data_IF_554751987873
#
_entry.id   IF_554751987873
#
_cell.length_a   1.000
_cell.length_b   1.000
_cell.length_c   1.000
_cell.angle_alpha   90.00
_cell.angle_beta   90.00
_cell.angle_gamma   90.00
#
_symmetry.space_group_name_H-M   'P 1'
#
loop_
_entity.id
_entity.type
_entity.pdbx_description
1 polymer ?
#
# COMPACT_ATOMS: atom_id res chain seq x y z
N UNK A 1 22.08 -29.42 20.48
CA UNK A 1 20.82 -29.15 21.34
C UNK A 1 19.80 -28.98 20.35
N UNK A 2 18.73 -29.84 20.46
CA UNK A 2 17.64 -29.70 19.22
C UNK A 2 16.50 -28.35 20.11
N UNK A 3 16.41 -27.20 19.31
CA UNK A 3 15.71 -26.88 19.71
C UNK A 3 14.10 -27.21 19.98
N UNK A 4 13.36 -26.89 20.82
CA UNK A 4 12.01 -27.45 20.88
C UNK A 4 10.95 -26.64 19.96
N UNK A 5 10.72 -27.10 18.80
CA UNK A 5 9.80 -26.95 18.09
C UNK A 5 8.68 -26.03 19.05
N UNK A 6 8.47 -24.69 18.80
CA UNK A 6 7.25 -23.89 19.37
C UNK A 6 5.97 -24.53 18.49
N UNK A 7 5.20 -25.35 19.68
CA UNK A 7 3.30 -25.53 18.28
C UNK A 7 3.01 -24.31 18.26
N UNK A 8 3.05 -23.82 16.65
CA UNK A 8 1.84 -23.11 15.80
C UNK A 8 0.60 -22.97 16.64
N UNK A 9 0.27 -22.03 17.40
CA UNK A 9 -1.43 -21.82 18.25
C UNK A 9 -2.12 -22.14 17.07
N UNK A 10 -2.99 -23.23 17.19
CA UNK A 10 -3.72 -23.60 16.54
C UNK A 10 -5.26 -22.58 17.15
N UNK A 11 -5.17 -21.19 16.56
CA UNK A 11 -5.98 -20.32 16.49
C UNK A 11 -7.55 -21.21 16.12
N UNK A 12 -8.10 -21.84 16.18
CA UNK A 12 -9.57 -22.46 15.54
C UNK A 12 -10.61 -20.81 16.26
N UNK A 13 -10.80 -20.02 14.77
CA UNK A 13 -11.82 -18.83 15.38
C UNK A 13 -11.78 -17.63 15.75
N UNK A 14 -10.43 -17.04 15.85
CA UNK A 14 -10.54 -15.68 16.46
C UNK A 14 -9.82 -14.94 15.00
N UNK A 15 -10.65 -13.72 14.70
CA UNK A 15 -10.12 -13.55 13.15
C UNK A 15 -8.75 -13.09 13.74
N UNK A 16 -7.90 -12.53 12.40
CA UNK A 16 -6.31 -12.17 12.70
C UNK A 16 -5.84 -10.53 12.88
N UNK A 17 -5.26 -10.49 13.86
CA UNK A 17 -5.00 -8.70 14.49
C UNK A 17 -5.10 -7.82 13.34
N UNK A 18 -5.51 -6.42 13.83
CA UNK A 18 -5.54 -5.28 12.69
C UNK A 18 -4.73 -4.55 13.67
N UNK A 19 -3.42 -4.13 12.91
CA UNK A 19 -2.59 -3.01 13.65
C UNK A 19 -2.35 -2.00 12.40
N UNK A 20 -2.11 -0.85 13.09
CA UNK A 20 -1.94 0.43 12.60
C UNK A 20 -0.69 0.95 12.99
N UNK A 21 0.48 1.15 12.40
CA UNK A 21 1.45 1.91 12.59
C UNK A 21 1.69 3.17 12.17
N UNK A 22 1.68 4.40 12.85
CA UNK A 22 1.74 5.73 12.47
C UNK A 22 2.90 6.48 12.90
N UNK A 23 3.41 7.18 11.90
CA UNK A 23 4.74 7.85 12.42
C UNK A 23 5.56 8.68 11.40
N UNK A 24 6.10 9.66 11.53
CA UNK A 24 7.17 10.34 10.35
C UNK A 24 7.75 9.16 9.44
N UNK A 25 7.87 10.22 8.19
CA UNK A 25 8.59 9.25 7.21
C UNK A 25 10.49 9.13 8.09
N UNK A 26 10.66 7.82 7.57
CA UNK A 26 12.42 7.60 8.16
C UNK A 26 12.40 7.40 9.67
N UNK A 27 11.18 7.22 10.28
CA UNK A 27 11.11 6.13 11.67
C UNK A 27 11.49 4.80 12.32
N UNK A 28 11.55 4.07 10.96
CA UNK A 28 11.80 3.02 10.95
C UNK A 28 10.34 1.79 10.80
N UNK A 29 9.19 2.39 10.54
CA UNK A 29 7.84 1.89 10.30
C UNK A 29 8.10 0.55 9.79
N UNK A 30 8.66 1.09 7.93
CA UNK A 30 8.52 -0.09 7.40
C UNK A 30 10.05 -0.83 7.29
N UNK A 31 11.16 -0.41 8.15
CA UNK A 31 12.13 -1.51 8.97
C UNK A 31 11.50 -2.61 9.71
N UNK A 32 10.41 -1.93 10.85
CA UNK A 32 9.74 -3.35 11.76
C UNK A 32 9.31 -4.51 10.92
N UNK A 33 8.95 -4.63 10.39
CA UNK A 33 8.03 -5.69 9.35
C UNK A 33 9.16 -6.88 9.83
N UNK A 34 10.56 -6.73 9.92
CA UNK A 34 11.69 -7.76 10.06
C UNK A 34 10.87 -8.58 11.52
N UNK A 35 10.47 -7.86 12.23
CA UNK A 35 10.44 -8.24 13.38
C UNK A 35 9.46 -9.91 13.26
N UNK A 36 7.71 -9.37 12.48
CA UNK A 36 7.37 -10.41 11.97
C UNK A 36 7.76 -11.46 11.29
N UNK A 37 8.89 -11.61 10.51
CA UNK A 37 9.42 -12.60 9.78
C UNK A 37 10.12 -12.78 10.45
N UNK A 38 10.91 -12.60 11.15
CA UNK A 38 11.96 -13.27 12.27
C UNK A 38 11.12 -14.27 13.11
N UNK A 39 9.87 -13.97 13.54
CA UNK A 39 8.84 -14.79 14.29
C UNK A 39 8.72 -15.86 13.75
N UNK A 40 8.61 -16.27 11.96
CA UNK A 40 8.07 -17.13 11.19
C UNK A 40 6.96 -17.28 10.46
N UNK A 41 6.45 -15.80 10.78
CA UNK A 41 5.22 -15.96 9.78
C UNK A 41 5.30 -15.69 8.76
N UNK A 42 4.53 -16.15 7.59
CA UNK A 42 4.55 -15.64 6.20
C UNK A 42 3.96 -14.48 6.40
N UNK A 43 4.44 -13.50 5.62
CA UNK A 43 4.61 -12.18 5.91
C UNK A 43 4.55 -11.34 4.07
N UNK A 44 3.68 -10.98 3.79
CA UNK A 44 3.33 -10.67 2.60
C UNK A 44 3.09 -9.02 2.68
N UNK A 45 4.34 -8.25 1.95
CA UNK A 45 4.35 -6.60 1.81
C UNK A 45 3.57 -6.22 0.79
N UNK A 46 2.49 -5.71 0.77
CA UNK A 46 2.25 -4.88 -0.50
C UNK A 46 2.71 -3.29 -0.57
N UNK A 47 3.16 -2.92 -1.35
CA UNK A 47 4.33 -1.54 -1.26
C UNK A 47 3.51 -0.54 -2.34
N UNK A 48 3.13 0.50 -1.57
CA UNK A 48 2.45 1.46 -2.71
C UNK A 48 3.73 2.44 -2.73
N UNK A 49 4.45 2.67 -2.15
CA UNK A 49 5.88 3.74 -1.99
C UNK A 49 7.36 2.74 -2.41
N UNK A 50 7.72 3.72 -2.79
CA UNK A 50 9.29 3.40 -2.73
C UNK A 50 10.15 2.62 -1.44
N UNK A 51 9.86 1.92 -0.67
CA UNK A 51 10.42 1.41 0.47
C UNK A 51 11.00 0.07 0.75
N UNK A 52 11.13 -0.46 -0.67
CA UNK A 52 11.56 -1.95 -0.39
C UNK A 52 12.83 -2.08 0.02
N UNK A 53 13.78 -1.34 -0.35
CA UNK A 53 15.09 -0.99 -0.10
C UNK A 53 15.42 -1.13 1.98
N UNK A 54 14.14 -0.32 2.21
CA UNK A 54 14.15 -0.26 3.67
C UNK A 54 13.43 -1.15 4.47
N UNK A 55 12.82 -2.61 3.72
CA UNK A 55 12.26 -3.32 3.92
C UNK A 55 12.87 -4.68 4.40
N UNK A 56 14.15 -4.51 3.17
CA UNK A 56 15.28 -5.55 2.87
C UNK A 56 16.81 -4.92 3.54
N UNK A 57 16.73 -3.95 4.05
CA UNK A 57 18.01 -3.40 4.55
C UNK A 57 18.26 -3.91 5.90
N UNK A 58 17.28 -4.50 6.67
CA UNK A 58 17.87 -5.34 8.32
C UNK A 58 18.47 -6.58 7.65
N UNK A 59 18.42 -7.13 6.33
CA UNK A 59 19.17 -8.68 6.40
C UNK A 59 19.92 -7.90 5.56
N UNK A 60 20.12 -7.20 4.26
CA UNK A 60 21.41 -7.16 3.59
C UNK A 60 22.39 -6.61 4.58
N UNK A 61 21.91 -5.24 4.95
CA UNK A 61 23.14 -4.62 5.81
C UNK A 61 24.16 -5.52 7.34
N UNK A 62 23.10 -7.12 7.38
CA UNK A 62 23.92 -7.72 8.32
C UNK A 62 24.48 -8.98 7.26
N UNK A 63 24.41 -8.78 6.18
CA UNK A 63 25.20 -9.76 5.40
C UNK A 63 24.46 -11.02 4.98
N UNK A 64 22.54 -11.24 5.49
CA UNK A 64 22.02 -12.34 5.93
C UNK A 64 21.25 -12.48 4.56
N UNK A 65 20.95 -13.43 4.62
CA UNK A 65 20.14 -13.84 3.45
C UNK A 65 18.45 -13.60 3.62
N UNK A 66 17.87 -13.01 2.82
CA UNK A 66 16.72 -12.74 2.36
C UNK A 66 15.49 -13.77 2.78
N UNK A 67 14.62 -14.07 4.27
CA UNK A 67 13.83 -15.12 4.65
C UNK A 67 13.18 -15.38 3.75
N UNK A 68 12.62 -16.69 3.16
CA UNK A 68 11.82 -17.29 2.31
C UNK A 68 10.44 -16.72 2.21
N UNK A 69 10.06 -16.74 3.81
CA UNK A 69 8.58 -16.53 4.47
C UNK A 69 8.54 -14.78 4.19
N UNK A 70 9.25 -14.00 3.66
CA UNK A 70 9.11 -12.84 3.46
C UNK A 70 8.70 -12.52 1.97
N UNK A 71 7.72 -12.10 1.72
CA UNK A 71 6.84 -12.04 0.08
C UNK A 71 6.40 -10.28 -0.17
N UNK A 72 7.24 -9.67 -1.16
CA UNK A 72 6.22 -8.09 -1.92
C UNK A 72 6.09 -7.84 -2.74
N UNK A 73 5.47 -7.14 -3.20
CA UNK A 73 4.53 -6.67 -4.71
C UNK A 73 4.37 -4.92 -4.45
N UNK A 74 4.97 -4.76 -5.44
CA UNK A 74 5.10 -3.32 -5.55
C UNK A 74 4.27 -2.73 -6.58
N UNK A 75 3.20 -1.86 -6.17
CA UNK A 75 2.12 -1.17 -7.01
C UNK A 75 2.54 0.54 -7.02
N UNK A 76 2.82 0.38 -8.49
CA UNK A 76 3.57 1.93 -8.88
C UNK A 76 2.52 2.87 -9.12
N UNK A 77 2.69 4.10 -8.63
CA UNK A 77 2.11 5.08 -9.08
C UNK A 77 1.75 6.03 -10.26
N UNK A 78 0.89 5.88 -11.21
CA UNK A 78 1.28 5.95 -12.37
C UNK A 78 1.87 7.20 -12.46
N UNK A 79 2.80 7.91 -13.32
CA UNK A 79 3.14 9.15 -13.55
C UNK A 79 2.94 9.96 -14.76
N UNK A 80 2.46 11.28 -14.74
CA UNK A 80 2.52 11.48 -15.93
C UNK A 80 4.09 11.85 -16.72
N UNK A 81 3.83 11.93 -17.95
CA UNK A 81 5.04 12.25 -18.96
C UNK A 81 5.26 14.23 -18.83
N UNK A 82 6.71 13.80 -19.05
CA UNK A 82 7.04 15.48 -19.22
C UNK A 82 6.24 16.12 -19.95
N UNK A 83 5.73 15.66 -21.02
CA UNK A 83 4.80 16.16 -21.86
C UNK A 83 3.37 17.16 -21.63
N UNK A 84 2.89 15.90 -20.54
CA UNK A 84 1.50 16.36 -20.11
C UNK A 84 1.90 16.84 -18.90
N UNK A 85 3.10 17.10 -18.07
CA UNK A 85 3.32 17.87 -16.83
C UNK A 85 3.29 19.06 -17.00
N UNK A 86 4.13 19.40 -18.36
CA UNK A 86 3.99 20.76 -19.07
C UNK A 86 3.11 21.30 -19.33
N UNK A 87 1.77 20.33 -20.06
CA UNK A 87 0.86 21.01 -20.45
C UNK A 87 -0.18 21.57 -19.19
N UNK A 88 0.12 20.40 -18.31
CA UNK A 88 -0.73 20.77 -16.87
C UNK A 88 -0.09 21.98 -16.05
N UNK A 89 1.06 22.23 -16.45
CA UNK A 89 1.47 23.46 -15.96
C UNK A 89 1.38 25.23 -16.93
N UNK A 90 1.24 24.57 -18.18
CA UNK A 90 0.73 25.93 -18.96
C UNK A 90 -0.87 26.13 -18.20
N UNK A 91 -1.77 25.28 -18.62
CA UNK A 91 -3.18 25.26 -17.95
C UNK A 91 -3.28 26.33 -16.37
N UNK A 92 -2.45 25.67 -15.42
CA UNK A 92 -2.29 26.47 -14.47
C UNK A 92 -2.10 27.70 -14.25
N UNK A 93 -0.73 28.23 -15.37
CA UNK A 93 -0.33 29.58 -15.67
C UNK A 93 -1.13 30.55 -16.08
N UNK A 94 -2.05 29.77 -17.22
CA UNK A 94 -2.99 31.05 -18.45
C UNK A 94 -4.44 30.76 -17.50
N UNK A 95 -5.11 29.94 -16.63
CA UNK A 95 -6.03 29.45 -16.28
C UNK A 95 -6.99 30.17 -14.73
N UNK A 96 -7.76 30.95 -14.85
CA UNK A 96 -7.84 31.27 -13.11
C UNK A 96 -8.39 30.09 -12.55
N UNK A 97 -8.39 29.92 -11.61
CA UNK A 97 -8.69 28.74 -10.34
C UNK A 97 -10.32 28.33 -10.69
N UNK A 98 -11.14 29.37 -11.09
CA UNK A 98 -12.42 28.63 -11.25
C UNK A 98 -12.73 28.40 -12.73
N UNK A 99 -12.01 28.57 -13.52
CA UNK A 99 -11.62 27.54 -15.13
C UNK A 99 -11.09 26.16 -14.83
N UNK A 100 -9.85 26.57 -14.07
CA UNK A 100 -9.58 24.69 -13.65
C UNK A 100 -10.27 23.70 -12.64
N UNK A 101 -11.44 24.90 -11.90
CA UNK A 101 -12.39 23.82 -11.59
C UNK A 101 -13.30 23.45 -12.65
N UNK A 102 -13.52 24.06 -13.36
CA UNK A 102 -14.74 23.30 -14.50
C UNK A 102 -14.03 22.60 -15.92
N UNK A 103 -12.65 22.16 -15.36
CA UNK A 103 -11.70 21.30 -16.57
C UNK A 103 -12.24 20.13 -16.18
N UNK A 104 -12.81 19.08 -17.40
CA UNK A 104 -12.92 17.85 -16.95
C UNK A 104 -11.64 17.05 -16.66
N UNK A 105 -12.30 15.59 -15.82
CA UNK A 105 -10.98 15.18 -15.68
C UNK A 105 -10.35 14.46 -17.01
N UNK A 106 -9.05 14.47 -16.72
CA UNK A 106 -8.15 13.73 -17.74
C UNK A 106 -7.54 12.74 -17.57
N UNK A 107 -7.21 11.76 -18.85
CA UNK A 107 -6.24 10.68 -18.40
C UNK A 107 -6.57 9.92 -17.45
N UNK A 108 -7.79 9.96 -17.09
CA UNK A 108 -8.69 8.42 -16.04
C UNK A 108 -7.48 7.47 -16.00
N UNK A 109 -8.04 7.14 -17.32
CA UNK A 109 -7.85 5.24 -17.96
C UNK A 109 -6.02 5.09 -17.98
N UNK A 110 -5.69 6.06 -17.63
CA UNK A 110 -4.08 5.80 -17.18
C UNK A 110 -3.68 5.55 -15.85
N UNK A 111 -4.19 5.88 -15.04
CA UNK A 111 -3.86 5.62 -13.63
C UNK A 111 -4.78 5.00 -13.00
N UNK A 112 -3.97 3.79 -12.86
CA UNK A 112 -4.77 2.33 -12.93
C UNK A 112 -4.13 1.68 -11.62
N UNK A 113 -3.57 2.38 -10.60
CA UNK A 113 -2.43 1.93 -9.69
C UNK A 113 -3.45 1.71 -8.77
N UNK A 114 -4.81 2.24 -8.01
CA UNK A 114 -5.87 1.69 -7.31
C UNK A 114 -6.38 0.61 -7.93
N UNK A 115 -6.65 0.31 -9.44
CA UNK A 115 -6.95 -0.91 -9.40
C UNK A 115 -6.09 -2.43 -9.68
N UNK A 116 -4.83 -1.47 -9.80
CA UNK A 116 -3.86 -2.82 -9.49
C UNK A 116 -3.39 -3.32 -8.06
N UNK A 117 -3.95 -1.83 -7.25
CA UNK A 117 -3.65 -2.72 -6.07
C UNK A 117 -4.58 -3.74 -5.44
N UNK A 118 -5.78 -3.27 -5.75
CA UNK A 118 -6.97 -3.98 -5.65
C UNK A 118 -6.96 -5.15 -6.46
N UNK A 119 -6.12 -5.75 -7.57
CA UNK A 119 -6.23 -6.77 -8.47
C UNK A 119 -4.52 -7.81 -7.63
N UNK A 120 -3.81 -6.99 -6.97
CA UNK A 120 -2.58 -7.75 -6.33
C UNK A 120 -3.28 -8.23 -5.06
N UNK A 121 -4.47 -7.54 -4.58
CA UNK A 121 -5.34 -8.13 -3.31
C UNK A 121 -5.92 -9.79 -3.70
N UNK A 122 -6.45 -9.28 -4.85
CA UNK A 122 -7.33 -10.41 -5.60
C UNK A 122 -6.75 -11.85 -5.53
N UNK A 123 -5.28 -11.70 -6.23
CA UNK A 123 -4.49 -12.45 -6.50
C UNK A 123 -2.70 -11.71 -6.08
N UNK A 124 -2.23 -12.31 -5.24
CA UNK A 124 -0.96 -11.88 -4.67
C UNK A 124 -0.13 -12.42 -5.43
N UNK A 125 0.65 -12.07 -6.06
CA UNK A 125 1.86 -12.68 -6.74
C UNK A 125 3.17 -11.94 -6.29
N UNK A 126 4.31 -12.69 -5.68
CA UNK A 126 5.76 -12.22 -4.77
C UNK A 126 6.47 -12.26 -6.48
N UNK A 127 6.54 -10.63 -6.30
CA UNK A 127 7.49 -9.77 -7.23
C UNK A 127 9.39 -10.80 -7.15
N UNK A 128 9.43 -11.10 -6.00
CA UNK A 128 10.81 -12.21 -6.32
C UNK A 128 10.55 -13.09 -7.04
N UNK A 129 9.57 -14.03 -6.92
CA UNK A 129 9.55 -15.39 -7.26
C UNK A 129 8.75 -15.46 -8.61
N UNK A 130 7.44 -14.67 -8.76
CA UNK A 130 6.27 -14.94 -9.49
C UNK A 130 5.67 -16.13 -8.91
N UNK A 131 5.73 -16.40 -7.57
CA UNK A 131 4.59 -17.02 -7.08
C UNK A 131 3.19 -16.52 -6.83
N UNK A 132 2.11 -17.08 -7.28
CA UNK A 132 0.79 -16.45 -6.77
C UNK A 132 0.39 -17.35 -5.79
N UNK A 133 -0.02 -16.70 -4.86
CA UNK A 133 -0.50 -17.03 -3.05
C UNK A 133 -1.91 -16.96 -3.18
N UNK A 134 -2.89 -16.97 -4.05
CA UNK A 134 -4.21 -16.24 -4.09
C UNK A 134 -4.90 -14.93 -3.42
N UNK A 135 -6.13 -14.98 -3.48
CA UNK A 135 -6.75 -13.80 -3.06
C UNK A 135 -6.61 -13.72 -1.24
N UNK A 136 -6.31 -12.36 -1.10
CA UNK A 136 -5.86 -12.34 0.40
C UNK A 136 -7.14 -12.21 1.50
N UNK A 137 -8.50 -12.47 1.11
CA UNK A 137 -9.41 -12.85 1.47
C UNK A 137 -9.84 -14.55 2.17
N UNK A 138 -9.27 -15.17 1.28
CA UNK A 138 -9.04 -16.24 1.45
C UNK A 138 -7.85 -16.96 2.78
N UNK A 139 -7.22 -16.34 2.74
CA UNK A 139 -6.27 -16.48 3.43
C UNK A 139 -6.74 -16.42 5.44
N UNK A 140 -5.18 -17.22 6.05
CA UNK A 140 -5.62 -17.44 7.26
C UNK A 140 -4.65 -17.04 8.18
N UNK A 141 -4.87 -17.12 10.23
CA UNK A 141 -4.20 -16.37 10.82
C UNK A 141 -2.92 -16.58 10.87
N UNK A 142 -2.29 -17.54 9.59
CA UNK A 142 -1.25 -18.08 9.64
C UNK A 142 -0.35 -17.23 8.55
N UNK A 143 -1.01 -16.09 7.95
CA UNK A 143 -0.50 -14.94 7.54
C UNK A 143 -0.66 -13.59 7.59
N UNK A 144 0.66 -12.99 7.47
CA UNK A 144 0.38 -11.46 7.73
C UNK A 144 0.26 -10.82 6.47
N UNK A 145 -0.85 -9.80 6.14
CA UNK A 145 -0.76 -8.57 5.45
C UNK A 145 -0.46 -7.41 5.68
N UNK A 146 0.91 -6.86 5.35
CA UNK A 146 1.48 -5.45 5.53
C UNK A 146 1.04 -4.54 4.32
N UNK A 147 0.53 -3.28 4.46
CA UNK A 147 0.19 -2.74 3.38
C UNK A 147 1.50 -1.05 4.10
N UNK A 148 2.32 -0.58 3.06
CA UNK A 148 2.71 0.20 3.23
C UNK A 148 2.97 1.34 1.79
N UNK A 149 2.19 2.31 1.88
CA UNK A 149 1.79 2.84 2.96
C UNK A 149 0.23 3.34 2.87
N UNK A 150 -0.65 4.03 3.89
CA UNK A 150 -1.89 4.43 3.36
C UNK A 150 -2.02 5.88 2.53
N UNK A 151 -0.90 6.47 2.76
CA UNK A 151 -0.55 7.91 1.85
C UNK A 151 -0.17 7.45 0.85
N UNK A 152 0.37 6.39 -0.13
CA UNK A 152 0.43 6.06 -1.34
C UNK A 152 -1.32 5.30 -1.61
N UNK A 153 -1.92 4.46 -1.35
CA UNK A 153 -3.51 4.17 -0.89
C UNK A 153 -4.23 5.16 -1.31
N UNK A 154 -4.32 6.32 -0.19
CA UNK A 154 -5.12 7.54 -0.96
C UNK A 154 -4.73 8.45 -2.47
N UNK A 155 -3.19 8.37 -2.27
CA UNK A 155 -2.80 8.70 -3.15
C UNK A 155 -3.42 8.01 -4.90
N UNK A 156 -3.60 6.81 -4.72
CA UNK A 156 -3.82 5.93 -6.09
C UNK A 156 -5.68 6.34 -6.01
N UNK A 157 -6.28 6.26 -5.01
CA UNK A 157 -7.94 6.51 -4.73
C UNK A 157 -8.02 8.00 -5.76
N UNK A 158 -7.42 8.59 -5.15
CA UNK A 158 -7.36 10.20 -5.49
C UNK A 158 -6.99 10.13 -7.05
N UNK A 159 -5.95 9.68 -7.79
CA UNK A 159 -5.53 9.31 -9.16
C UNK A 159 -6.70 8.86 -9.83
N UNK A 160 -7.69 7.75 -9.27
CA UNK A 160 -8.40 6.92 -10.02
C UNK A 160 -9.36 7.70 -10.09
N UNK A 161 -9.75 8.61 -9.07
CA UNK A 161 -11.05 9.43 -9.16
C UNK A 161 -11.21 10.67 -10.28
N UNK A 162 -10.11 11.70 -9.97
CA UNK A 162 -9.34 12.75 -10.75
C UNK A 162 -8.72 12.42 -12.17
N UNK A 163 -7.65 11.29 -12.44
CA UNK A 163 -6.54 10.93 -13.16
C UNK A 163 -5.76 12.37 -12.83
N UNK A 164 -5.48 12.91 -14.54
CA UNK A 164 -4.87 14.09 -14.40
C UNK A 164 -4.98 15.61 -13.87
N UNK A 165 -6.58 16.08 -13.47
CA UNK A 165 -7.06 16.91 -13.00
C UNK A 165 -5.73 17.67 -12.08
N UNK A 166 -6.04 19.17 -12.51
CA UNK A 166 -5.34 19.92 -11.70
C UNK A 166 -5.26 20.27 -10.54
N UNK A 167 -6.65 20.60 -10.21
CA UNK A 167 -7.27 20.83 -9.12
C UNK A 167 -8.54 20.20 -8.49
N UNK A 168 -8.34 19.79 -7.43
CA UNK A 168 -8.81 18.73 -6.59
C UNK A 168 -10.12 19.39 -6.10
N UNK A 169 -11.18 18.90 -6.10
CA UNK A 169 -12.60 19.64 -4.96
C UNK A 169 -13.32 18.70 -4.10
N UNK A 170 -13.67 19.34 -3.40
CA UNK A 170 -14.46 18.68 -2.09
C UNK A 170 -15.08 17.48 -2.19
N UNK A 171 -16.18 16.92 -3.80
CA UNK A 171 -16.88 15.97 -4.22
C UNK A 171 -15.10 14.59 -4.67
N UNK A 172 -14.56 15.12 -5.07
CA UNK A 172 -12.98 14.79 -5.56
C UNK A 172 -12.99 13.54 -4.27
N UNK A 173 -12.19 14.42 -3.29
CA UNK A 173 -11.88 13.83 -1.81
C UNK A 173 -12.67 13.04 -1.38
N UNK A 174 -14.23 13.69 -1.22
CA UNK A 174 -15.15 12.59 -0.69
C UNK A 174 -15.51 10.91 -1.36
N UNK A 175 -15.64 11.14 -2.81
CA UNK A 175 -15.09 10.08 -3.87
C UNK A 175 -13.61 8.75 -3.37
N UNK A 176 -12.98 9.38 -3.38
CA UNK A 176 -11.54 8.58 -3.12
C UNK A 176 -11.72 8.51 -1.78
N UNK A 177 -12.22 8.84 -0.87
CA UNK A 177 -12.09 8.65 0.54
C UNK A 177 -12.88 7.03 0.79
N UNK A 178 -13.98 7.68 -0.05
CA UNK A 178 -15.18 5.80 -0.33
C UNK A 178 -14.50 5.11 -0.76
N UNK A 179 -13.26 4.59 -1.15
CA UNK A 179 -12.54 3.94 -2.06
C UNK A 179 -11.71 3.11 -0.79
N UNK A 180 -11.02 4.24 -0.32
CA UNK A 180 -10.47 3.73 0.62
C UNK A 180 -11.04 3.50 1.86
N UNK A 181 -12.22 3.70 2.36
CA UNK A 181 -12.50 3.12 3.51
C UNK A 181 -13.04 1.87 3.11
N UNK A 182 -14.11 1.56 1.60
CA UNK A 182 -14.09 0.33 1.35
C UNK A 182 -13.24 -0.78 1.60
N UNK A 183 -12.39 -0.21 1.38
CA UNK A 183 -10.49 -1.43 1.03
C UNK A 183 -10.66 -1.57 2.13
N UNK A 184 -10.08 -0.58 3.36
CA UNK A 184 -9.96 -0.85 4.66
C UNK A 184 -10.76 -1.78 5.32
N UNK A 185 -12.17 -1.54 5.20
CA UNK A 185 -13.34 -2.59 5.99
C UNK A 185 -13.32 -3.85 5.43
N UNK A 186 -12.77 -4.09 4.22
CA UNK A 186 -12.79 -5.30 3.57
C UNK A 186 -11.74 -6.26 4.40
N UNK A 187 -10.39 -4.97 4.45
CA UNK A 187 -9.14 -6.01 4.89
C UNK A 187 -9.50 -6.16 6.64
N UNK A 188 -10.08 -5.06 7.04
CA UNK A 188 -10.24 -5.71 8.81
C UNK A 188 -11.58 -6.34 9.04
N UNK A 189 -12.40 -6.48 8.46
CA UNK A 189 -13.79 -7.34 8.76
C UNK A 189 -13.95 -8.20 8.16
N UNK A 190 -13.40 -7.93 6.71
CA UNK A 190 -13.49 -9.29 5.29
C UNK A 190 -12.42 -10.41 5.72
N UNK A 191 -11.03 -10.29 5.90
CA UNK A 191 -10.17 -11.00 6.27
C UNK A 191 -10.04 -11.51 7.17
N UNK A 192 -9.43 -12.81 7.21
CA UNK A 192 -9.38 -13.71 8.46
C UNK A 192 -7.58 -13.59 8.88
N UNK A 193 -6.37 -13.38 7.82
CA UNK A 193 -5.47 -13.02 8.07
C UNK A 193 -4.96 -11.89 8.94
N UNK A 194 -3.29 -11.43 9.68
CA UNK A 194 -3.31 -10.66 10.13
C UNK A 194 -3.11 -9.39 9.18
N UNK A 195 -3.49 -7.91 9.78
CA UNK A 195 -3.11 -7.34 8.98
C UNK A 195 -1.97 -6.19 9.61
N UNK A 196 -1.38 -5.22 9.06
CA UNK A 196 -0.46 -4.08 9.21
C UNK A 196 -0.96 -2.80 8.21
N UNK A 197 -1.07 -1.91 8.52
CA UNK A 197 -1.13 -1.02 8.02
C UNK A 197 -0.25 0.31 8.22
N UNK A 198 0.89 0.68 7.43
CA UNK A 198 1.56 1.48 7.66
C UNK A 198 1.38 3.35 7.33
N UNK A 199 1.26 4.24 7.90
CA UNK A 199 0.63 5.39 7.75
C UNK A 199 1.93 6.55 7.82
N UNK A 200 2.05 7.42 6.91
CA UNK A 200 2.62 8.79 7.51
C UNK A 200 2.22 9.33 8.21
N UNK A 201 2.70 10.89 9.23
CA UNK A 201 2.20 11.90 9.59
C UNK A 201 2.86 13.10 8.87
N UNK A 202 2.14 13.68 8.49
CA UNK A 202 2.30 15.28 8.27
C UNK A 202 2.80 15.80 9.03
N UNK A 203 3.70 16.54 9.27
CA UNK A 203 3.96 17.78 10.22
C UNK A 203 3.23 19.03 9.32
N UNK A 204 2.35 19.49 10.08
CA UNK A 204 1.75 21.15 9.85
C UNK A 204 3.10 22.01 10.39
N UNK A 205 3.30 22.91 9.46
CA UNK A 205 4.70 23.31 9.70
C UNK A 205 3.80 24.58 10.01
N UNK A 206 2.99 24.77 11.34
CA UNK A 206 2.68 26.56 11.79
C UNK A 206 3.50 27.45 11.09
#
# INVERSE_FOLDING_TARGET
MTNPSIPSPQSEGLPGLNIMIIGASGVGKTYSIHDIVDYGFETFCLMTESGLESLLGYWTDRNLPIPANLHWHQVRATNLGFKEMISSAKDVNQLTFEMLLKKPDTNKGKFTAFIDLLTALSDFKDDRTGQSFGAVDDWGPDRWLCLDSLTGINTFAMQNTIGGKSVRDQKDWSMAQVQVENLLRMLADGCKCHFLLLGHTEREVD
#
